data_IF_074471211203
#
_entry.id   IF_074471211203
#
_cell.length_a   1.000
_cell.length_b   1.000
_cell.length_c   1.000
_cell.angle_alpha   90.00
_cell.angle_beta   90.00
_cell.angle_gamma   90.00
#
_symmetry.space_group_name_H-M   'P 1'
#
loop_
_entity.id
_entity.type
_entity.pdbx_description
1 polymer ?
#
# COMPACT_ATOMS: atom_id res chain seq x y z
N UNK A 1 11.20 25.91 -16.27
CA UNK A 1 11.25 26.74 -15.80
C UNK A 1 12.47 27.23 -15.12
N UNK A 2 12.82 28.35 -15.31
CA UNK A 2 14.09 29.13 -14.86
C UNK A 2 13.80 29.67 -13.41
N UNK A 3 14.49 28.93 -12.37
CA UNK A 3 14.95 29.71 -10.90
C UNK A 3 15.59 30.77 -10.66
N UNK A 4 14.76 32.15 -10.08
CA UNK A 4 15.78 33.18 -10.03
C UNK A 4 16.16 33.04 -8.60
N UNK A 5 17.48 33.94 -8.29
CA UNK A 5 17.65 33.70 -6.65
C UNK A 5 16.84 34.30 -5.71
N UNK A 6 16.09 33.70 -4.94
CA UNK A 6 15.47 34.49 -3.81
C UNK A 6 13.89 33.84 -3.74
N UNK A 7 13.65 33.07 -4.82
CA UNK A 7 12.37 32.64 -5.15
C UNK A 7 11.90 31.48 -4.30
N UNK A 8 10.80 31.13 -3.62
CA UNK A 8 10.66 30.07 -3.00
C UNK A 8 9.59 28.76 -3.66
N UNK A 9 9.39 27.67 -3.52
CA UNK A 9 8.54 26.59 -4.28
C UNK A 9 7.85 26.20 -3.70
N UNK A 10 6.52 25.73 -3.23
CA UNK A 10 5.89 25.05 -2.68
C UNK A 10 6.11 23.48 -3.49
N UNK A 11 6.51 22.00 -2.86
CA UNK A 11 6.15 20.61 -3.11
C UNK A 11 5.13 20.37 -3.08
N UNK A 12 5.09 19.87 -4.54
CA UNK A 12 3.55 19.46 -4.56
C UNK A 12 3.74 17.85 -4.23
N UNK A 13 5.20 17.06 -4.70
CA UNK A 13 5.23 16.04 -4.27
C UNK A 13 6.33 15.46 -3.27
N UNK A 14 5.90 14.33 -2.36
CA UNK A 14 6.57 13.96 -1.54
C UNK A 14 8.37 14.36 -1.98
N UNK A 15 9.21 14.28 -1.68
CA UNK A 15 10.67 14.65 -2.20
C UNK A 15 11.82 14.04 -1.54
N UNK A 16 12.24 13.56 -2.00
CA UNK A 16 13.33 12.28 -1.59
C UNK A 16 13.93 12.32 -0.21
N UNK A 17 14.12 11.81 1.24
CA UNK A 17 14.85 12.21 1.74
C UNK A 17 14.05 13.28 3.05
N UNK A 18 12.92 13.62 2.79
CA UNK A 18 12.24 14.14 3.57
C UNK A 18 11.28 12.76 4.66
N UNK A 19 10.93 13.33 5.75
CA UNK A 19 10.15 12.33 6.79
C UNK A 19 8.97 12.09 6.60
N UNK A 20 8.35 13.49 5.96
CA UNK A 20 6.68 12.95 5.63
C UNK A 20 6.86 12.11 4.43
N UNK A 21 8.18 11.74 3.15
CA UNK A 21 7.78 11.09 1.80
C UNK A 21 8.04 9.28 2.27
N UNK A 22 8.47 8.74 2.91
CA UNK A 22 8.07 7.41 3.30
C UNK A 22 6.73 7.75 4.29
N UNK A 23 6.48 8.68 4.40
CA UNK A 23 4.68 8.50 5.21
C UNK A 23 3.66 8.35 4.21
N UNK A 24 3.81 9.41 3.30
CA UNK A 24 3.08 9.58 1.98
C UNK A 24 3.21 8.44 1.07
N UNK A 25 4.55 7.39 0.99
CA UNK A 25 4.50 6.38 0.09
C UNK A 25 3.53 5.36 0.99
N UNK A 26 3.66 5.02 2.20
CA UNK A 26 3.45 4.01 3.25
C UNK A 26 2.02 4.18 3.04
N UNK A 27 1.15 5.79 3.03
CA UNK A 27 0.08 5.68 2.80
C UNK A 27 -1.11 5.13 1.54
N UNK A 28 -0.25 5.37 0.34
CA UNK A 28 -0.08 5.17 -1.10
C UNK A 28 -0.05 3.83 -1.12
N UNK A 29 0.82 2.82 -0.70
CA UNK A 29 1.00 1.55 -0.70
C UNK A 29 -0.23 0.51 0.04
N UNK A 30 -0.67 1.26 1.61
CA UNK A 30 -1.60 0.76 1.99
C UNK A 30 -2.70 0.61 1.04
N UNK A 31 -3.17 1.93 0.29
CA UNK A 31 -4.27 2.03 -0.51
C UNK A 31 -4.48 1.36 -1.42
N UNK A 32 -3.09 0.83 -2.28
CA UNK A 32 -2.86 -0.62 -3.32
C UNK A 32 -3.23 -1.49 -3.06
N UNK A 33 -2.88 -1.84 -1.41
CA UNK A 33 -3.35 -3.36 -0.55
C UNK A 33 -4.83 -3.51 -0.43
N UNK A 34 -5.01 -2.43 0.05
CA UNK A 34 -6.83 -2.48 0.03
C UNK A 34 -7.31 -2.93 -0.76
N UNK A 35 -7.10 -2.34 -1.97
CA UNK A 35 -7.94 -1.92 -3.07
C UNK A 35 -7.54 -3.46 -3.71
N UNK A 36 -6.68 -3.97 -3.61
CA UNK A 36 -6.65 -6.15 -3.95
C UNK A 36 -6.90 -6.82 -3.11
N UNK A 37 -7.36 -6.60 -1.62
CA UNK A 37 -8.24 -7.16 -0.81
C UNK A 37 -7.11 -7.54 -0.03
N UNK A 38 -6.18 -7.23 0.52
CA UNK A 38 -5.15 -7.28 1.28
C UNK A 38 -5.46 -6.12 2.65
N UNK A 39 -5.65 -6.84 3.65
CA UNK A 39 -5.55 -5.99 5.09
C UNK A 39 -4.75 -5.83 6.56
N UNK A 40 -4.41 -5.09 6.81
CA UNK A 40 -2.98 -4.70 7.96
C UNK A 40 -3.32 -5.80 8.73
N UNK A 41 -1.75 -6.37 9.72
CA UNK A 41 -1.98 -7.08 10.88
C UNK A 41 -2.70 -5.98 12.10
N UNK A 42 -3.60 -6.50 12.67
CA UNK A 42 -4.09 -5.44 14.04
C UNK A 42 -2.72 -5.64 14.84
N UNK A 43 -1.69 -6.03 14.68
CA UNK A 43 -1.15 -6.22 15.73
C UNK A 43 0.44 -5.82 15.31
N UNK A 44 0.40 -5.24 13.66
CA UNK A 44 1.85 -5.38 12.94
C UNK A 44 1.62 -4.53 11.74
N UNK A 45 1.37 -3.28 11.71
CA UNK A 45 0.80 -2.28 10.37
C UNK A 45 1.85 -2.55 9.28
N UNK A 46 3.15 -3.20 9.19
CA UNK A 46 4.00 -3.49 8.46
C UNK A 46 3.59 -4.81 7.79
N UNK A 47 2.79 -5.68 8.54
CA UNK A 47 2.27 -6.75 7.87
C UNK A 47 0.92 -7.36 7.49
N UNK A 48 0.56 -7.64 6.21
CA UNK A 48 -0.61 -7.85 5.61
C UNK A 48 -0.79 -9.44 5.60
N UNK A 49 -2.26 -9.58 5.53
CA UNK A 49 -2.51 -10.68 4.75
C UNK A 49 -4.12 -10.48 4.39
N UNK A 50 -4.09 -11.50 2.90
CA UNK A 50 -4.73 -11.74 2.30
C UNK A 50 -6.30 -11.72 2.63
N UNK A 51 -6.97 -10.86 2.96
CA UNK A 51 -8.51 -10.59 3.37
C UNK A 51 -9.21 -11.98 2.09
N UNK A 52 -10.08 -13.12 2.64
CA UNK A 52 -10.04 -14.35 2.02
C UNK A 52 -11.07 -13.56 0.90
N UNK A 53 -10.75 -13.90 -0.19
CA UNK A 53 -11.75 -13.50 -1.62
C UNK A 53 -12.64 -14.69 -1.60
N UNK A 54 -13.99 -14.39 -1.47
CA UNK A 54 -15.15 -15.14 -1.65
C UNK A 54 -14.89 -15.69 -2.73
N UNK A 55 -14.20 -16.01 -3.69
CA UNK A 55 -14.25 -16.20 -5.15
C UNK A 55 -13.82 -17.44 -5.47
N UNK A 56 -12.78 -18.21 -4.64
CA UNK A 56 -12.05 -19.39 -4.46
C UNK A 56 -12.14 -20.25 -3.53
N UNK A 57 -13.72 -20.41 -3.31
CA UNK A 57 -13.26 -21.38 -1.92
C UNK A 57 -14.58 -22.94 -2.81
N UNK A 58 -14.18 -23.04 -4.08
CA UNK A 58 -15.07 -24.62 -4.41
C UNK A 58 -14.03 -25.05 -4.97
N UNK A 59 -12.79 -25.24 -4.91
CA UNK A 59 -11.75 -26.04 -5.67
C UNK A 59 -10.66 -26.99 -4.56
N UNK A 60 -11.00 -27.31 -3.66
CA UNK A 60 -10.52 -27.65 -2.15
C UNK A 60 -10.90 -29.04 -1.71
N UNK A 61 -12.54 -29.05 -2.09
CA UNK A 61 -12.89 -30.53 -1.58
C UNK A 61 -12.82 -31.49 -2.45
N UNK A 62 -12.37 -31.88 -3.47
CA UNK A 62 -12.37 -32.71 -4.54
C UNK A 62 -10.88 -33.65 -4.41
N UNK A 63 -9.99 -33.77 -3.27
CA UNK A 63 -9.03 -34.31 -3.37
C UNK A 63 -8.70 -35.13 -1.76
N UNK A 64 -9.48 -36.06 -1.50
CA UNK A 64 -10.18 -36.46 0.07
C UNK A 64 -10.85 -37.86 -0.45
N UNK A 65 -10.43 -38.12 -1.13
CA UNK A 65 -11.12 -39.94 -1.93
C UNK A 65 -10.47 -40.32 -2.93
N UNK A 66 -9.49 -41.24 -2.56
CA UNK A 66 -9.08 -42.18 -3.40
C UNK A 66 -8.80 -42.96 -2.36
#
# INVERSE_FOLDING_TARGET
MQLTKGQVVCLNKALYGTKQAARCWWQHLMGILRRIGFKPNDKDLSTYHQGESRVNRRRLTSRRTA
#
